data_IF_766606495560
#
_entry.id   IF_766606495560
#
_cell.length_a   1.000
_cell.length_b   1.000
_cell.length_c   1.000
_cell.angle_alpha   90.00
_cell.angle_beta   90.00
_cell.angle_gamma   90.00
#
_symmetry.space_group_name_H-M   'P 1'
#
loop_
_entity.id
_entity.type
_entity.pdbx_description
1 polymer ?
#
# COMPACT_ATOMS: atom_id res chain seq x y z
N UNK A 1 66.72 -4.37 2.20
CA UNK A 1 67.08 -5.60 1.98
C UNK A 1 66.15 -6.35 2.19
N UNK A 2 65.58 -6.91 1.00
CA UNK A 2 65.87 -7.75 0.14
C UNK A 2 65.73 -9.45 0.94
N UNK A 3 65.49 -10.58 0.64
CA UNK A 3 64.48 -10.82 -0.75
C UNK A 3 64.16 -12.13 -0.29
N UNK A 4 63.67 -13.02 -1.52
CA UNK A 4 63.41 -14.56 -1.43
C UNK A 4 62.30 -14.89 -0.52
N UNK A 5 60.76 -15.90 -1.21
CA UNK A 5 60.57 -16.38 -2.67
C UNK A 5 61.20 -18.16 -2.74
N UNK A 6 60.07 -18.52 -2.31
CA UNK A 6 60.07 -19.40 -3.76
C UNK A 6 58.71 -20.68 -3.83
N UNK A 7 58.09 -21.22 -4.43
CA UNK A 7 57.31 -21.83 -4.54
C UNK A 7 57.70 -23.34 -4.39
N UNK A 8 56.85 -24.75 -4.29
CA UNK A 8 56.38 -25.45 -5.39
C UNK A 8 55.08 -26.34 -5.15
N UNK A 9 54.94 -26.54 -6.37
CA UNK A 9 53.74 -26.93 -7.01
C UNK A 9 53.69 -28.74 -7.08
N UNK A 10 52.64 -29.35 -7.47
CA UNK A 10 52.12 -30.75 -7.48
C UNK A 10 51.96 -31.96 -6.48
N UNK A 11 50.64 -32.32 -6.62
CA UNK A 11 50.22 -33.38 -6.60
C UNK A 11 48.80 -33.87 -6.78
N UNK A 12 48.04 -34.31 -7.69
CA UNK A 12 46.72 -35.12 -8.12
C UNK A 12 47.22 -36.41 -7.85
N UNK A 13 46.53 -37.62 -7.10
CA UNK A 13 45.66 -38.12 -8.46
C UNK A 13 44.40 -38.68 -7.86
N UNK A 14 43.53 -39.03 -8.85
CA UNK A 14 42.74 -40.23 -9.08
C UNK A 14 41.19 -40.72 -8.29
N UNK A 15 40.08 -40.66 -8.57
CA UNK A 15 38.74 -41.66 -9.23
C UNK A 15 38.66 -42.10 -7.51
N UNK A 16 37.43 -42.35 -7.00
CA UNK A 16 36.69 -43.40 -7.57
C UNK A 16 35.59 -43.01 -7.44
N UNK A 17 34.90 -43.82 -8.38
CA UNK A 17 33.30 -43.86 -8.90
C UNK A 17 32.19 -44.27 -7.92
N UNK A 18 31.36 -44.15 -7.04
CA UNK A 18 30.44 -44.81 -6.50
C UNK A 18 29.07 -44.13 -7.07
N UNK A 19 28.24 -45.16 -7.51
CA UNK A 19 26.75 -45.15 -8.57
C UNK A 19 25.95 -44.79 -6.79
N UNK A 20 24.93 -43.70 -6.93
CA UNK A 20 24.18 -43.94 -6.30
C UNK A 20 22.79 -43.85 -7.11
N UNK A 21 21.59 -44.80 -6.41
CA UNK A 21 20.04 -44.90 -7.17
C UNK A 21 19.17 -43.55 -7.47
N UNK A 22 19.11 -43.14 -9.00
CA UNK A 22 18.00 -42.02 -9.06
C UNK A 22 16.27 -42.81 -8.81
N UNK A 23 16.00 -42.47 -7.45
CA UNK A 23 14.51 -42.91 -6.92
C UNK A 23 13.38 -42.02 -8.13
N UNK A 24 12.88 -42.58 -8.53
CA UNK A 24 12.03 -42.17 -9.66
C UNK A 24 10.75 -42.02 -8.43
N UNK A 25 10.54 -40.84 -8.39
CA UNK A 25 9.23 -39.95 -7.45
C UNK A 25 8.07 -39.72 -8.74
N UNK A 26 7.10 -40.70 -8.56
CA UNK A 26 5.77 -39.95 -9.12
C UNK A 26 5.68 -38.81 -8.70
N UNK A 27 5.59 -37.98 -9.81
CA UNK A 27 4.97 -36.36 -10.34
C UNK A 27 3.30 -36.70 -10.20
N UNK A 28 3.01 -36.58 -8.78
CA UNK A 28 1.54 -36.64 -8.37
C UNK A 28 1.11 -34.47 -9.53
N UNK A 29 0.88 -34.80 -10.77
CA UNK A 29 0.22 -33.86 -10.83
C UNK A 29 -1.35 -33.57 -10.45
N UNK A 30 -1.43 -32.90 -9.00
CA UNK A 30 -2.68 -32.14 -8.24
C UNK A 30 -3.24 -31.30 -9.81
N UNK A 31 -4.45 -31.64 -9.88
CA UNK A 31 -5.28 -30.28 -10.80
C UNK A 31 -5.21 -29.01 -9.52
N UNK A 32 -4.94 -27.93 -10.81
CA UNK A 32 -4.92 -26.79 -9.94
C UNK A 32 -6.05 -26.55 -10.01
N UNK A 33 -6.69 -26.49 -9.25
CA UNK A 33 -8.31 -25.61 -9.38
C UNK A 33 -8.31 -24.21 -9.20
N UNK A 34 -8.10 -23.49 -10.32
CA UNK A 34 -8.30 -22.01 -10.33
C UNK A 34 -9.03 -21.72 -9.65
N UNK A 35 -8.98 -21.63 -8.40
CA UNK A 35 -9.98 -20.88 -7.61
C UNK A 35 -10.11 -19.47 -8.54
N UNK A 36 -11.06 -18.88 -9.01
CA UNK A 36 -11.72 -17.65 -9.87
C UNK A 36 -12.00 -16.86 -8.43
N UNK A 37 -11.24 -16.51 -7.61
CA UNK A 37 -11.43 -15.64 -6.49
C UNK A 37 -10.39 -14.85 -6.24
N UNK A 38 -9.87 -14.09 -6.97
CA UNK A 38 -8.83 -12.57 -7.27
C UNK A 38 -10.14 -11.61 -7.26
N UNK A 39 -10.40 -10.67 -5.73
CA UNK A 39 -11.10 -9.62 -5.95
C UNK A 39 -9.84 -8.79 -5.43
N UNK A 40 -8.97 -8.17 -6.81
CA UNK A 40 -8.19 -7.44 -6.77
C UNK A 40 -8.22 -5.89 -6.35
N UNK A 41 -8.01 -5.61 -4.39
CA UNK A 41 -8.70 -4.57 -4.24
C UNK A 41 -8.02 -3.31 -4.31
N UNK A 42 -6.58 -3.08 -5.04
CA UNK A 42 -6.20 -1.78 -5.34
C UNK A 42 -6.60 -1.99 -6.70
N UNK A 43 -6.78 -2.48 -8.08
CA UNK A 43 -7.25 -2.76 -9.27
C UNK A 43 -7.98 -2.80 -9.81
N UNK A 44 -9.23 -3.19 -9.04
CA UNK A 44 -10.31 -3.70 -9.77
C UNK A 44 -11.31 -2.36 -9.96
N UNK A 45 -11.51 -1.57 -8.37
CA UNK A 45 -12.22 -0.25 -8.14
C UNK A 45 -11.77 0.61 -8.82
N UNK A 46 -12.00 1.05 -9.80
CA UNK A 46 -11.65 2.01 -10.38
C UNK A 46 -12.65 3.95 -9.73
N UNK A 47 -12.08 4.10 -9.20
CA UNK A 47 -12.41 5.54 -7.97
C UNK A 47 -13.05 6.22 -9.12
N UNK A 48 -14.08 6.67 -9.72
CA UNK A 48 -15.08 7.11 -10.73
C UNK A 48 -15.85 6.07 -11.63
N UNK A 49 -15.92 4.49 -10.93
CA UNK A 49 -16.92 3.82 -11.31
C UNK A 49 -18.42 4.38 -10.92
N UNK A 50 -19.04 4.37 -11.86
CA UNK A 50 -20.81 4.59 -11.42
C UNK A 50 -20.96 3.73 -10.74
N UNK A 51 -21.97 4.48 -9.67
CA UNK A 51 -23.04 4.12 -8.47
C UNK A 51 -23.68 2.25 -8.88
N UNK A 52 -24.00 2.51 -9.95
CA UNK A 52 -24.87 0.98 -10.90
C UNK A 52 -23.85 0.04 -11.05
N UNK A 53 -22.55 0.43 -11.71
CA UNK A 53 -21.76 -0.25 -11.41
C UNK A 53 -21.16 -1.41 -10.21
N UNK A 54 -20.79 -0.27 -9.63
CA UNK A 54 -20.58 -0.64 -7.97
C UNK A 54 -21.95 -1.65 -7.43
N UNK A 55 -22.67 -0.89 -7.43
CA UNK A 55 -24.16 -1.48 -6.63
C UNK A 55 -24.33 -3.19 -7.71
N UNK A 56 -23.63 -3.61 -8.82
CA UNK A 56 -24.17 -4.34 -10.27
C UNK A 56 -23.04 -5.72 -9.24
N UNK A 57 -22.11 -5.33 -8.81
CA UNK A 57 -21.19 -6.38 -8.51
C UNK A 57 -21.38 -7.48 -7.37
N UNK A 58 -21.14 -9.03 -7.24
CA UNK A 58 -21.54 -10.00 -6.74
C UNK A 58 -20.92 -9.23 -5.39
N UNK A 59 -22.03 -9.10 -4.11
CA UNK A 59 -21.65 -8.81 -2.43
C UNK A 59 -21.54 -7.74 -2.29
N UNK A 60 -22.55 -6.88 -3.20
CA UNK A 60 -22.88 -5.53 -3.19
C UNK A 60 -23.98 -5.47 -2.20
N UNK A 61 -24.19 -4.55 -1.35
CA UNK A 61 -25.43 -3.98 -0.73
C UNK A 61 -25.16 -2.20 -0.32
N UNK A 62 -26.24 -2.04 -0.24
CA UNK A 62 -26.46 -0.52 -0.09
C UNK A 62 -26.31 -1.16 2.20
N UNK A 63 -25.02 0.20 2.07
CA UNK A 63 -24.95 0.03 3.89
C UNK A 63 -25.26 1.95 3.94
N UNK A 64 -25.75 2.86 3.66
CA UNK A 64 -25.47 4.16 3.63
C UNK A 64 -26.08 4.16 4.83
N UNK A 65 -27.23 3.64 5.66
CA UNK A 65 -27.75 3.66 6.37
C UNK A 65 -26.44 3.73 7.94
N UNK A 66 -25.30 3.00 7.71
CA UNK A 66 -24.08 2.90 8.61
C UNK A 66 -23.67 4.40 8.58
N UNK A 67 -23.59 5.26 7.29
CA UNK A 67 -23.00 6.28 7.10
C UNK A 67 -23.53 7.44 7.27
N UNK A 68 -24.37 7.32 7.95
CA UNK A 68 -25.39 8.75 8.01
C UNK A 68 -26.04 9.51 6.90
N UNK A 69 -26.40 8.49 6.19
CA UNK A 69 -27.53 8.50 4.91
C UNK A 69 -26.19 9.15 3.72
N UNK A 70 -24.68 8.82 3.87
CA UNK A 70 -23.86 8.69 2.38
C UNK A 70 -24.11 7.73 1.60
N UNK A 71 -24.50 8.00 0.55
CA UNK A 71 -24.42 6.89 -0.60
C UNK A 71 -23.51 6.17 -0.85
N UNK A 72 -23.39 5.20 0.05
CA UNK A 72 -22.53 3.99 0.11
C UNK A 72 -22.70 2.63 -0.03
N UNK A 73 -21.91 1.75 -0.97
CA UNK A 73 -22.06 0.59 -1.05
C UNK A 73 -21.18 -0.35 -0.70
N UNK A 74 -21.77 -1.55 0.30
CA UNK A 74 -20.73 -2.33 1.16
C UNK A 74 -20.98 -3.82 0.16
N UNK A 75 -19.19 -4.62 1.01
CA UNK A 75 -18.97 -5.57 0.43
C UNK A 75 -18.54 -6.36 1.75
N UNK A 76 -19.00 -7.54 1.96
CA UNK A 76 -18.69 -8.25 3.33
C UNK A 76 -17.78 -9.74 2.79
N UNK A 77 -17.05 -10.24 3.59
CA UNK A 77 -16.24 -11.34 3.69
C UNK A 77 -15.03 -10.86 2.46
N UNK A 78 -14.93 -9.73 2.22
CA UNK A 78 -13.76 -9.82 0.90
C UNK A 78 -12.50 -10.01 1.68
N UNK A 79 -11.68 -10.42 1.26
CA UNK A 79 -10.19 -10.77 1.32
C UNK A 79 -9.20 -9.35 1.28
N UNK A 80 -9.17 -9.14 1.80
CA UNK A 80 -8.11 -7.54 1.57
C UNK A 80 -6.84 -7.78 2.20
N UNK A 81 -5.65 -7.81 1.42
CA UNK A 81 -4.07 -7.75 2.03
C UNK A 81 -3.58 -9.07 2.47
N UNK A 82 -4.34 -9.61 2.53
CA UNK A 82 -4.87 -11.58 3.01
C UNK A 82 -5.06 -11.41 4.54
N UNK A 83 -6.01 -10.97 4.79
CA UNK A 83 -6.66 -10.81 6.24
C UNK A 83 -7.65 -11.04 5.99
N UNK A 84 -8.56 -11.88 6.96
CA UNK A 84 -9.88 -12.23 6.77
C UNK A 84 -10.93 -11.53 7.39
N UNK A 85 -12.20 -11.72 7.11
CA UNK A 85 -13.66 -11.26 7.25
C UNK A 85 -14.14 -9.50 7.49
N UNK A 86 -14.00 -8.56 6.71
CA UNK A 86 -13.74 -7.21 6.38
C UNK A 86 -14.57 -6.70 5.49
N UNK A 87 -15.24 -5.82 6.51
CA UNK A 87 -16.28 -4.59 5.55
C UNK A 87 -15.33 -3.54 4.50
N UNK A 88 -15.48 -3.82 3.71
CA UNK A 88 -14.51 -2.46 2.75
C UNK A 88 -16.20 -2.03 2.21
N UNK A 89 -16.12 -0.37 2.44
CA UNK A 89 -17.15 0.61 2.05
C UNK A 89 -16.51 1.30 0.50
N UNK A 90 -17.61 1.40 -0.08
CA UNK A 90 -17.14 2.54 -1.25
C UNK A 90 -18.05 3.68 -1.23
N UNK A 91 -17.54 4.85 -0.76
CA UNK A 91 -18.37 5.66 -0.58
C UNK A 91 -19.16 6.47 -1.79
N UNK A 92 -19.81 7.33 -2.56
CA UNK A 92 -20.16 7.50 -3.75
C UNK A 92 -20.79 8.95 -3.76
N UNK A 93 -20.36 9.87 -4.46
CA UNK A 93 -20.75 11.32 -4.40
C UNK A 93 -20.83 11.06 -6.06
N UNK A 94 -22.13 11.71 -5.91
CA UNK A 94 -22.19 12.56 -7.72
C UNK A 94 -22.64 10.96 -8.72
N UNK A 95 -22.84 10.15 -7.94
CA UNK A 95 -23.14 8.32 -8.56
C UNK A 95 -21.91 8.14 -9.40
N UNK A 96 -20.68 8.43 -8.72
CA UNK A 96 -19.57 8.28 -8.96
C UNK A 96 -18.84 7.89 -7.46
N UNK A 97 -17.83 6.23 -7.60
CA UNK A 97 -16.94 6.13 -6.81
C UNK A 97 -16.26 7.47 -6.33
N UNK A 98 -16.18 7.39 -5.13
CA UNK A 98 -14.94 8.84 -4.61
C UNK A 98 -14.22 7.93 -4.18
N UNK A 99 -14.26 7.14 -2.68
CA UNK A 99 -13.68 6.77 -1.98
C UNK A 99 -13.67 5.47 -1.71
N UNK A 100 -12.67 4.51 -1.16
CA UNK A 100 -12.64 3.10 -0.95
C UNK A 100 -12.47 3.57 0.99
N UNK A 101 -13.21 2.48 1.70
CA UNK A 101 -12.38 2.54 3.05
C UNK A 101 -12.70 0.82 3.59
N UNK A 102 -11.38 0.45 3.58
CA UNK A 102 -11.42 -1.09 4.43
C UNK A 102 -11.32 -1.16 5.73
N UNK A 103 -11.97 -1.59 6.72
CA UNK A 103 -11.70 -1.67 8.17
C UNK A 103 -11.77 -3.24 8.01
N UNK A 104 -10.72 -3.07 9.42
CA UNK A 104 -10.09 -4.86 10.33
C UNK A 104 -9.85 -4.28 11.25
N UNK A 105 -10.10 -5.28 12.59
CA UNK A 105 -9.84 -5.08 13.96
C UNK A 105 -8.55 -5.25 14.17
N UNK A 106 -7.91 -4.27 15.33
CA UNK A 106 -6.37 -4.53 15.52
C UNK A 106 -5.85 -5.12 16.33
N UNK A 107 -4.92 -6.13 15.36
CA UNK A 107 -3.79 -6.89 16.22
C UNK A 107 -2.90 -7.08 16.00
N UNK A 108 -1.60 -7.51 16.55
CA UNK A 108 -0.44 -7.39 15.82
C UNK A 108 -0.42 -8.13 14.25
N UNK A 109 -0.97 -8.81 14.02
CA UNK A 109 -1.06 -9.76 12.80
C UNK A 109 -1.83 -8.69 11.70
N UNK A 110 -2.91 -8.39 12.09
CA UNK A 110 -3.76 -7.24 11.02
C UNK A 110 -2.82 -6.12 10.62
N UNK A 111 -1.98 -5.98 11.89
CA UNK A 111 -1.56 -4.18 11.45
C UNK A 111 -0.33 -4.40 10.61
N UNK A 112 0.77 -5.82 10.69
CA UNK A 112 1.89 -5.92 10.00
C UNK A 112 1.11 -6.44 8.29
N UNK A 113 0.26 -7.31 8.56
CA UNK A 113 -0.51 -7.62 6.87
C UNK A 113 -1.00 -6.42 6.04
N UNK A 114 -1.59 -5.44 6.54
CA UNK A 114 -1.65 -4.64 6.12
C UNK A 114 -0.81 -3.27 6.10
N UNK A 115 -0.06 -3.17 7.32
CA UNK A 115 1.19 -2.46 6.59
C UNK A 115 2.03 -3.10 5.12
N UNK A 116 2.37 -4.50 5.27
CA UNK A 116 3.16 -5.05 4.27
C UNK A 116 2.37 -5.15 2.79
N UNK A 117 0.92 -5.02 2.70
CA UNK A 117 0.18 -5.41 1.68
C UNK A 117 0.37 -3.86 0.79
N UNK A 118 0.35 -3.21 1.70
CA UNK A 118 0.50 -1.46 1.11
C UNK A 118 1.64 -1.55 0.50
N UNK A 119 2.75 -1.76 1.22
CA UNK A 119 4.43 -1.72 0.84
C UNK A 119 4.41 -2.72 -0.57
N UNK A 120 3.47 -3.79 -0.62
CA UNK A 120 4.07 -4.87 -1.79
C UNK A 120 3.49 -4.20 -3.02
N UNK A 121 2.25 -3.40 -2.87
CA UNK A 121 1.39 -2.78 -4.09
C UNK A 121 2.08 -1.69 -4.49
N UNK A 122 3.47 -1.43 -4.38
CA UNK A 122 4.49 -0.21 -4.58
C UNK A 122 4.14 1.03 -3.75
N UNK A 123 3.20 0.96 -2.73
CA UNK A 123 3.06 2.40 -2.52
C UNK A 123 4.39 3.10 -1.55
N UNK A 124 4.66 4.04 -1.75
CA UNK A 124 5.78 5.12 -0.65
C UNK A 124 5.44 6.18 0.58
N UNK A 125 5.72 5.51 1.62
CA UNK A 125 5.71 5.89 2.85
C UNK A 125 5.45 8.10 2.42
N UNK A 126 4.65 8.96 2.89
CA UNK A 126 5.31 10.03 2.48
C UNK A 126 4.78 10.78 3.42
N UNK A 127 4.17 10.87 4.69
CA UNK A 127 3.74 11.25 5.65
C UNK A 127 3.59 10.34 7.20
N UNK A 128 4.01 10.50 8.23
CA UNK A 128 3.56 9.25 9.38
C UNK A 128 3.37 10.45 10.65
N UNK A 129 2.68 10.10 11.16
CA UNK A 129 2.29 10.30 12.67
C UNK A 129 1.74 9.52 13.55
N UNK A 130 2.63 9.25 15.12
CA UNK A 130 1.88 8.90 15.82
C UNK A 130 2.26 9.49 17.44
N UNK A 131 1.27 9.35 18.06
CA UNK A 131 1.10 10.37 19.26
C UNK A 131 2.09 11.64 19.28
N UNK A 132 1.41 12.68 18.53
CA UNK A 132 1.67 13.83 17.84
C UNK A 132 3.30 14.01 17.48
N UNK A 133 3.67 13.00 17.32
CA UNK A 133 5.38 13.15 16.33
C UNK A 133 4.84 12.83 15.05
N UNK A 134 5.41 14.01 14.61
CA UNK A 134 5.30 13.71 13.09
C UNK A 134 6.57 13.42 11.85
N UNK A 135 6.77 12.95 11.21
CA UNK A 135 7.69 12.48 10.11
C UNK A 135 7.18 12.78 8.67
N UNK A 136 7.11 13.66 7.91
CA UNK A 136 7.01 14.32 6.82
C UNK A 136 8.08 13.48 5.47
N UNK A 137 7.56 12.76 4.66
CA UNK A 137 9.53 12.43 3.85
C UNK A 137 9.61 12.66 2.68
N UNK A 138 8.45 13.66 2.11
CA UNK A 138 8.83 15.18 0.75
C UNK A 138 9.55 16.07 1.80
N UNK A 139 9.43 16.85 2.92
CA UNK A 139 10.16 17.76 3.70
C UNK A 139 11.50 17.53 4.03
N UNK A 140 11.50 16.13 4.45
CA UNK A 140 12.83 15.18 5.17
C UNK A 140 13.74 15.36 3.76
N UNK A 141 13.19 14.84 2.72
CA UNK A 141 14.24 14.44 1.10
C UNK A 141 15.14 15.14 0.72
N UNK A 142 14.44 16.97 1.48
CA UNK A 142 15.22 18.04 0.52
C UNK A 142 16.47 18.67 1.82
N UNK A 143 16.62 17.57 3.01
CA UNK A 143 17.55 18.01 3.97
C UNK A 143 17.83 16.57 4.03
N UNK A 144 17.80 15.81 4.08
CA UNK A 144 18.17 14.68 4.63
C UNK A 144 18.62 13.56 3.42
N UNK A 145 19.72 12.68 3.52
CA UNK A 145 19.67 11.54 3.03
C UNK A 145 18.98 10.43 2.71
N UNK A 146 18.48 9.62 2.18
CA UNK A 146 17.35 8.56 2.20
C UNK A 146 17.49 7.87 3.11
N UNK A 147 18.79 7.23 3.60
CA UNK A 147 18.96 6.10 4.71
C UNK A 147 18.47 6.74 5.76
N UNK A 148 19.20 8.30 6.10
CA UNK A 148 18.71 8.59 7.40
C UNK A 148 17.35 9.21 7.72
N UNK A 149 16.43 9.47 6.09
CA UNK A 149 15.16 8.92 6.25
C UNK A 149 14.55 8.08 6.48
N UNK A 150 14.64 7.02 6.11
CA UNK A 150 14.29 5.38 6.18
C UNK A 150 14.58 4.75 7.37
N UNK A 151 15.69 5.08 8.46
CA UNK A 151 15.49 5.28 9.77
C UNK A 151 15.21 5.93 10.67
N UNK A 152 14.88 7.27 10.42
CA UNK A 152 13.90 7.70 11.36
C UNK A 152 12.19 7.44 11.11
N UNK A 153 11.60 6.73 9.96
CA UNK A 153 10.79 6.48 9.98
C UNK A 153 10.71 5.14 10.27
N UNK A 154 11.74 4.62 10.62
CA UNK A 154 11.70 2.57 11.36
C UNK A 154 11.32 3.59 13.03
N UNK A 155 12.37 4.15 13.49
CA UNK A 155 12.28 4.28 14.49
C UNK A 155 11.16 5.14 15.14
N UNK A 156 10.30 5.71 14.38
CA UNK A 156 9.40 6.41 14.38
C UNK A 156 8.18 5.11 14.54
N UNK A 157 7.88 4.88 13.86
CA UNK A 157 6.93 3.51 13.70
C UNK A 157 7.43 2.55 14.52
N UNK A 158 8.44 2.49 15.09
CA UNK A 158 8.44 1.09 16.29
C UNK A 158 8.80 1.51 17.57
N UNK A 159 8.52 2.91 17.89
CA UNK A 159 9.15 3.48 19.24
C UNK A 159 7.54 3.04 20.20
N UNK A 160 6.62 3.05 19.48
CA UNK A 160 5.46 2.46 20.65
C UNK A 160 5.22 0.99 20.03
N UNK A 161 4.28 0.61 21.11
CA UNK A 161 3.50 -0.17 21.12
C UNK A 161 2.60 -0.22 19.94
N UNK A 162 2.05 -0.95 18.93
CA UNK A 162 1.20 -1.15 17.34
C UNK A 162 -0.47 -1.00 18.20
N UNK A 163 -0.93 -0.78 19.61
CA UNK A 163 -2.08 -0.33 20.25
C UNK A 163 -2.15 1.41 19.81
N UNK A 164 -0.84 2.54 19.89
CA UNK A 164 -0.99 3.49 20.08
C UNK A 164 -1.47 4.17 18.71
N UNK A 165 -2.46 5.06 18.80
CA UNK A 165 -3.25 5.66 17.60
C UNK A 165 -2.04 6.25 16.86
N UNK A 166 -1.64 6.08 15.48
CA UNK A 166 -0.79 6.65 14.37
C UNK A 166 -1.85 6.36 12.73
N UNK A 167 -1.21 7.77 12.14
CA UNK A 167 -1.46 7.65 10.99
C UNK A 167 -0.65 7.51 9.56
N UNK A 168 -0.74 6.67 8.66
CA UNK A 168 0.63 6.68 8.11
C UNK A 168 -0.42 6.89 6.39
N UNK A 169 0.35 7.91 5.87
CA UNK A 169 -0.02 8.22 4.59
C UNK A 169 1.08 8.07 3.28
N UNK A 170 0.46 7.24 2.76
CA UNK A 170 1.25 6.54 1.43
C UNK A 170 0.78 7.41 -0.42
N UNK A 171 1.65 7.30 -0.70
CA UNK A 171 1.51 7.80 -2.27
C UNK A 171 1.92 6.75 -3.29
N UNK A 172 1.85 6.45 -4.25
CA UNK A 172 2.29 5.65 -5.32
C UNK A 172 3.57 6.72 -6.10
N UNK A 173 4.30 5.44 -6.07
CA UNK A 173 6.20 5.45 -6.79
C UNK A 173 5.62 7.12 -7.58
N UNK A 174 4.77 6.85 -8.57
CA UNK A 174 4.59 8.40 -9.69
C UNK A 174 4.39 9.83 -8.77
N UNK A 175 3.33 9.64 -8.11
CA UNK A 175 2.51 10.67 -7.29
C UNK A 175 3.86 11.44 -6.43
N UNK A 176 4.25 10.60 -6.01
CA UNK A 176 5.42 10.99 -4.78
C UNK A 176 6.98 11.93 -5.71
N UNK A 177 7.72 10.87 -6.58
CA UNK A 177 8.49 11.69 -7.42
C UNK A 177 7.47 12.84 -8.16
N UNK A 178 6.53 13.17 -8.61
CA UNK A 178 6.03 14.62 -9.11
C UNK A 178 6.18 15.42 -8.00
N UNK A 179 5.62 15.14 -6.63
CA UNK A 179 5.58 16.15 -5.93
C UNK A 179 7.09 17.08 -5.97
N UNK A 180 7.81 15.82 -4.93
CA UNK A 180 9.32 16.09 -5.37
C UNK A 180 10.32 17.18 -6.57
N UNK A 181 9.95 16.47 -7.77
CA UNK A 181 9.72 17.43 -9.11
C UNK A 181 9.70 18.88 -9.33
N UNK A 182 8.21 19.14 -8.39
CA UNK A 182 7.44 20.15 -8.62
C UNK A 182 8.09 21.21 -7.69
N UNK A 183 8.95 20.25 -6.72
CA UNK A 183 9.36 21.53 -5.49
C UNK A 183 8.34 21.63 -4.07
N UNK A 184 7.20 20.72 -4.13
CA UNK A 184 6.61 20.96 -2.83
C UNK A 184 7.49 21.14 -1.87
N UNK A 185 7.02 21.83 -0.71
CA UNK A 185 7.70 21.56 1.16
C UNK A 185 7.27 20.57 1.55
N UNK A 186 6.00 19.92 1.41
CA UNK A 186 5.49 19.06 2.57
C UNK A 186 4.44 18.03 1.77
N UNK A 187 4.10 17.16 2.53
CA UNK A 187 2.75 16.54 1.86
C UNK A 187 1.50 17.50 2.00
N UNK A 188 1.02 18.38 2.76
CA UNK A 188 0.04 19.41 3.03
C UNK A 188 0.40 20.18 2.33
N UNK A 189 1.24 20.88 1.48
CA UNK A 189 1.10 21.81 0.24
C UNK A 189 0.62 20.94 -1.12
N UNK A 190 1.07 19.57 -1.31
CA UNK A 190 1.17 18.63 -2.37
C UNK A 190 -0.50 18.39 -2.33
N UNK A 191 -1.37 18.05 -0.82
CA UNK A 191 -2.54 18.19 -0.54
C UNK A 191 -3.73 19.21 -1.35
N UNK A 192 -2.80 20.53 -0.90
CA UNK A 192 -3.54 21.56 -0.76
C UNK A 192 -3.04 22.45 -1.95
N UNK A 193 -2.35 22.38 -2.93
CA UNK A 193 -1.99 23.26 -4.24
C UNK A 193 -2.80 22.64 -5.16
N UNK A 194 -4.18 23.73 -4.98
CA UNK A 194 -5.35 23.79 -6.16
C UNK A 194 -4.89 24.34 -6.88
N UNK A 195 -5.04 23.92 -8.24
CA UNK A 195 -4.21 24.41 -9.77
C UNK A 195 -3.05 24.11 -10.23
N UNK A 196 -2.48 22.80 -9.98
CA UNK A 196 -1.69 22.03 -10.13
C UNK A 196 -2.19 22.63 -11.76
N UNK A 197 -0.97 22.57 -12.97
CA UNK A 197 -1.12 22.44 -13.82
C UNK A 197 -0.73 21.28 -14.82
N UNK A 198 -1.02 19.94 -13.31
CA UNK A 198 -0.90 18.65 -13.75
C UNK A 198 -1.96 18.20 -13.79
N UNK A 199 -2.20 18.00 -15.46
CA UNK A 199 -3.32 16.90 -15.55
C UNK A 199 -3.10 15.69 -14.93
N UNK A 200 -2.03 15.52 -14.73
CA UNK A 200 -1.84 13.85 -13.98
C UNK A 200 -2.00 13.77 -12.44
N UNK A 201 -2.18 14.97 -11.83
CA UNK A 201 -2.39 14.92 -10.52
C UNK A 201 -3.50 14.91 -10.06
N UNK A 202 -4.57 15.17 -11.27
CA UNK A 202 -6.06 14.90 -11.04
C UNK A 202 -6.32 13.03 -10.95
N UNK A 203 -5.69 12.31 -11.34
CA UNK A 203 -5.45 10.94 -11.35
C UNK A 203 -4.67 10.11 -9.68
N UNK A 204 -3.75 11.03 -9.46
CA UNK A 204 -3.11 10.58 -8.08
C UNK A 204 -4.07 10.24 -6.45
N UNK A 205 -3.51 8.91 -6.41
CA UNK A 205 -4.41 8.22 -4.81
C UNK A 205 -3.53 8.72 -4.10
N UNK A 206 -4.05 8.75 -3.06
CA UNK A 206 -3.87 9.03 -1.55
C UNK A 206 -4.57 7.73 -0.50
N UNK A 207 -3.24 7.36 0.08
CA UNK A 207 -4.04 5.79 0.77
C UNK A 207 -3.64 6.69 1.92
N UNK A 208 -4.54 6.29 2.41
CA UNK A 208 -4.11 6.32 4.14
C UNK A 208 -4.26 5.42 5.15
N UNK A 209 -3.43 4.65 5.92
CA UNK A 209 -4.05 3.74 7.26
C UNK A 209 -3.86 5.00 8.72
N UNK A 210 -5.31 4.79 8.84
CA UNK A 210 -5.37 5.46 10.43
C UNK A 210 -5.23 3.89 11.38
N UNK A 211 -4.51 3.86 12.23
CA UNK A 211 -4.68 2.76 13.29
C UNK A 211 -5.27 3.63 14.95
N UNK A 212 -6.44 3.04 15.49
CA UNK A 212 -7.04 3.13 16.64
C UNK A 212 -6.65 2.57 17.27
N UNK A 213 -7.48 2.55 18.77
CA UNK A 213 -7.35 1.10 20.38
C UNK A 213 -7.64 0.31 19.78
N UNK A 214 -8.95 0.03 19.02
CA UNK A 214 -9.64 -1.35 18.53
C UNK A 214 -9.91 -1.35 16.74
N UNK A 215 -9.10 -1.07 15.85
CA UNK A 215 -9.42 -1.10 14.67
C UNK A 215 -8.45 0.05 13.52
N UNK A 216 -7.81 -0.89 12.69
CA UNK A 216 -7.27 -0.53 11.30
C UNK A 216 -7.94 -0.15 9.83
N UNK A 217 -8.15 1.15 9.97
CA UNK A 217 -8.81 1.92 9.19
C UNK A 217 -7.95 2.06 7.74
N UNK A 218 -8.11 1.87 6.68
CA UNK A 218 -7.78 2.37 5.32
C UNK A 218 -7.93 2.62 3.99
N UNK A 219 -8.18 4.29 4.43
CA UNK A 219 -9.29 4.94 2.93
C UNK A 219 -8.24 5.00 1.95
N UNK A 220 -8.37 4.76 0.51
CA UNK A 220 -8.11 5.17 -0.76
C UNK A 220 -8.97 6.40 -1.34
N UNK A 221 -8.32 7.31 -1.42
CA UNK A 221 -8.94 8.48 -2.52
C UNK A 221 -8.37 8.99 -3.59
N UNK A 222 -8.68 9.56 -4.38
CA UNK A 222 -8.34 10.73 -5.27
C UNK A 222 -8.42 12.15 -5.08
N UNK A 223 -7.69 12.65 -4.00
CA UNK A 223 -8.14 14.00 -3.64
C UNK A 223 -8.26 15.29 -3.94
N UNK A 224 -7.74 14.82 -5.93
CA UNK A 224 -7.60 15.95 -6.46
C UNK A 224 -9.21 15.82 -7.54
N UNK A 225 -9.77 14.84 -7.71
CA UNK A 225 -11.24 14.52 -8.71
C UNK A 225 -12.33 15.15 -8.28
N UNK A 226 -12.78 16.42 -8.77
CA UNK A 226 -13.39 17.01 -8.38
C UNK A 226 -13.17 18.36 -7.97
N UNK A 227 -12.05 18.66 -7.25
CA UNK A 227 -11.75 20.31 -7.01
C UNK A 227 -11.66 21.16 -8.10
N UNK A 228 -12.48 20.67 -9.36
CA UNK A 228 -12.22 21.99 -10.61
C UNK A 228 -13.33 22.62 -10.20
N UNK A 229 -13.05 23.80 -9.28
CA UNK A 229 -14.04 24.98 -9.30
C UNK A 229 -14.46 24.84 -10.94
N UNK A 230 -15.76 24.58 -10.65
CA UNK A 230 -16.71 24.56 -12.14
C UNK A 230 -16.77 26.03 -12.28
N UNK A 231 -16.13 26.36 -13.90
CA UNK A 231 -16.41 27.33 -14.35
C UNK A 231 -16.20 26.41 -16.08
N UNK A 232 -17.59 25.37 -16.04
CA UNK A 232 -17.87 25.53 -17.43
C UNK A 232 -19.37 25.74 -17.55
N UNK A 233 -19.55 26.95 -18.41
CA UNK A 233 -21.22 27.00 -18.51
C UNK A 233 -21.83 26.17 -19.89
#
# INVERSE_FOLDING_TARGET
>A
MELNVSSVFFHLPAKRLFRSLAVMLPVVVLPLSASASGLHLLDDFYLNDKAEDIRSLPGAFDCSDLYSGKLTYCFDQLRVFDVDEELLAVFVVEQKAHSVEYTTPLNAASYNTVLAGLRRKGLVFAHLNVNDETLDVLAGIQHLDRQTLDEQMFVLANRYDFTVPREYLFLDKGAFNRAYRQGEQNIEQWLTAGDSTDEQKKYDRTVIMSVSAEQITVTVSYPFVGTGTGIDD
#
